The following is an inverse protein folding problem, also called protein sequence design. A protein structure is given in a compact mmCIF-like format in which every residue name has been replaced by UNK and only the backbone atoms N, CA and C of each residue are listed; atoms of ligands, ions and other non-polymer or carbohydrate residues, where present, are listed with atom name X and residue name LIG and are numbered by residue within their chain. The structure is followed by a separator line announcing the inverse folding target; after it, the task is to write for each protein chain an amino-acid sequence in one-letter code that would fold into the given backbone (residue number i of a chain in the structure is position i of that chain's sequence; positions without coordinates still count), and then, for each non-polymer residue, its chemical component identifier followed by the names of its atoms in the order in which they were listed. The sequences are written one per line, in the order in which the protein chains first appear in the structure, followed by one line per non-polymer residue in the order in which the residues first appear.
data_IF_529806600457
#
_entry.id   IF_529806600457
#
_cell.length_a   1.000
_cell.length_b   1.000
_cell.length_c   1.000
_cell.angle_alpha   90.00
_cell.angle_beta   90.00
_cell.angle_gamma   90.00
#
_symmetry.space_group_name_H-M   'P 1'
#
loop_
_entity.id
_entity.type
_entity.pdbx_description
1 polymer ?
#
# COMPACT_ATOMS: atom_id res chain seq x y z
N UNK A 1 -4.39 18.82 -18.74
CA UNK A 1 -4.41 17.45 -18.42
C UNK A 1 -5.34 16.89 -19.14
N UNK A 2 -5.33 15.49 -19.97
CA UNK A 2 -6.28 14.75 -20.74
C UNK A 2 -6.62 13.75 -19.71
N UNK A 3 -8.39 13.51 -19.73
CA UNK A 3 -9.20 13.06 -18.55
C UNK A 3 -8.38 11.55 -18.74
N UNK A 4 -7.57 10.83 -19.46
CA UNK A 4 -7.20 9.47 -19.12
C UNK A 4 -6.12 9.84 -18.10
N UNK A 5 -5.35 10.60 -18.20
CA UNK A 5 -4.54 11.05 -16.96
C UNK A 5 -4.65 11.04 -15.59
N UNK A 6 -5.50 11.98 -15.42
CA UNK A 6 -6.54 11.91 -14.26
C UNK A 6 -6.88 10.83 -13.50
N UNK A 7 -7.89 9.69 -14.82
CA UNK A 7 -8.29 8.73 -14.05
C UNK A 7 -7.47 7.75 -13.77
N UNK A 8 -5.96 8.03 -14.12
CA UNK A 8 -5.12 7.16 -13.62
C UNK A 8 -4.64 7.12 -12.11
N UNK A 9 -4.26 8.54 -11.75
CA UNK A 9 -3.96 9.41 -10.68
C UNK A 9 -4.57 8.36 -9.69
N UNK A 10 -6.11 9.07 -9.68
CA UNK A 10 -7.51 8.71 -8.84
C UNK A 10 -7.10 7.09 -8.88
N UNK A 11 -6.96 6.20 -9.82
CA UNK A 11 -6.94 4.59 -9.53
C UNK A 11 -5.85 3.89 -9.05
N UNK A 12 -4.65 4.92 -8.91
CA UNK A 12 -3.35 4.43 -8.19
C UNK A 12 -3.74 4.99 -6.91
N UNK A 13 -4.58 6.14 -6.24
CA UNK A 13 -4.60 6.34 -4.97
C UNK A 13 -5.80 5.61 -4.38
N UNK A 14 -6.78 4.82 -5.02
CA UNK A 14 -7.24 4.25 -4.88
C UNK A 14 -6.75 3.08 -4.46
N UNK A 15 -6.14 2.11 -5.39
CA UNK A 15 -5.39 0.97 -4.92
C UNK A 15 -4.18 1.38 -4.21
N UNK A 16 -3.66 2.67 -3.85
CA UNK A 16 -3.06 2.61 -2.33
C UNK A 16 -3.77 2.52 -0.85
N UNK A 17 -5.24 2.70 -1.16
CA UNK A 17 -6.18 3.11 0.43
C UNK A 17 -6.13 1.39 0.47
N UNK A 18 -6.73 1.07 -0.88
CA UNK A 18 -6.97 -1.06 -0.43
C UNK A 18 -6.03 -1.58 0.05
N UNK A 19 -4.57 -1.23 -0.74
CA UNK A 19 -3.47 -1.97 0.36
C UNK A 19 -2.96 -1.65 1.76
N UNK A 20 -3.66 -0.04 2.32
CA UNK A 20 -3.95 -0.06 3.62
C UNK A 20 -4.97 -0.78 4.58
N UNK A 21 -6.16 -0.98 3.45
CA UNK A 21 -7.12 -1.92 3.85
C UNK A 21 -6.86 -2.78 4.70
N UNK A 22 -6.31 -3.50 3.77
CA UNK A 22 -5.13 -5.01 3.72
C UNK A 22 -4.47 -5.32 4.59
N UNK A 23 -3.49 -3.82 4.95
CA UNK A 23 -2.81 -4.27 5.47
C UNK A 23 -3.42 -3.95 7.08
N UNK A 24 -3.75 -3.32 7.56
CA UNK A 24 -4.75 -3.00 8.57
C UNK A 24 -5.57 -4.70 8.83
N UNK A 25 -6.06 -4.49 7.90
CA UNK A 25 -7.40 -6.04 7.99
C UNK A 25 -6.35 -7.28 8.72
N UNK A 26 -4.69 -7.97 7.99
CA UNK A 26 -3.96 -8.34 8.34
C UNK A 26 -3.16 -7.99 9.44
N UNK A 27 -3.07 -6.92 10.19
CA UNK A 27 -2.52 -6.69 11.33
C UNK A 27 -3.34 -7.09 12.61
N UNK A 28 -4.87 -6.93 12.04
CA UNK A 28 -6.07 -7.31 13.04
C UNK A 28 -6.31 -9.14 13.26
N UNK A 29 -5.48 -9.63 12.60
CA UNK A 29 -5.48 -11.37 12.45
C UNK A 29 -4.78 -11.55 13.74
N UNK A 30 -3.59 -10.97 14.07
CA UNK A 30 -2.74 -11.93 15.12
C UNK A 30 -3.40 -11.72 16.57
N UNK A 31 -3.88 -10.41 16.91
CA UNK A 31 -4.49 -10.08 18.20
C UNK A 31 -5.82 -11.11 18.47
N UNK A 32 -6.29 -11.50 17.36
CA UNK A 32 -7.78 -12.63 17.43
C UNK A 32 -6.92 -14.12 17.79
N UNK A 33 -6.12 -14.31 17.04
CA UNK A 33 -5.17 -15.82 17.80
C UNK A 33 -5.66 -16.13 19.12
N UNK A 34 -5.62 -17.33 19.48
CA UNK A 34 -5.90 -17.58 21.18
C UNK A 34 -4.62 -17.45 21.80
N UNK A 35 -4.31 -17.09 22.90
CA UNK A 35 -3.19 -17.23 23.48
C UNK A 35 -2.79 -18.32 24.21
N UNK A 36 -3.41 -19.63 24.21
CA UNK A 36 -3.50 -20.80 24.52
C UNK A 36 -4.52 -22.11 24.01
N UNK A 37 -4.32 -22.78 23.79
CA UNK A 37 -4.98 -23.83 23.33
C UNK A 37 -4.54 -25.40 23.71
N UNK A 38 -5.87 -25.69 24.30
CA UNK A 38 -5.52 -27.14 24.85
C UNK A 38 -5.94 -28.50 23.79
N UNK A 39 -4.76 -28.68 22.67
CA UNK A 39 -5.18 -29.42 21.71
C UNK A 39 -4.94 -31.27 21.90
N UNK A 40 -4.80 -31.39 23.48
CA UNK A 40 -4.46 -32.56 24.32
C UNK A 40 -2.64 -32.96 23.21
N UNK A 41 -2.81 -34.38 22.95
CA UNK A 41 -1.41 -34.59 21.66
C UNK A 41 -1.05 -33.43 20.40
N UNK A 42 -1.77 -32.42 20.13
CA UNK A 42 -1.67 -31.79 18.64
C UNK A 42 -1.50 -30.31 19.48
N UNK A 43 -1.18 -29.82 20.86
CA UNK A 43 -1.17 -28.46 21.19
C UNK A 43 0.10 -28.36 20.62
N UNK A 44 1.34 -28.62 20.36
CA UNK A 44 2.41 -27.99 19.98
C UNK A 44 2.08 -27.68 18.42
N UNK A 45 1.67 -28.28 17.78
CA UNK A 45 1.65 -27.88 15.85
C UNK A 45 0.59 -27.29 16.00
N UNK A 46 0.04 -26.83 16.90
CA UNK A 46 -1.45 -25.92 17.00
C UNK A 46 -0.45 -24.79 17.61
N UNK A 47 0.32 -24.44 18.37
CA UNK A 47 0.99 -23.32 18.68
C UNK A 47 1.84 -23.20 17.58
N UNK A 48 2.48 -23.92 16.92
CA UNK A 48 3.54 -23.23 15.86
C UNK A 48 2.78 -22.73 14.23
N UNK A 49 1.34 -23.50 14.50
CA UNK A 49 0.93 -22.86 12.93
C UNK A 49 0.25 -21.38 13.47
N UNK A 50 -0.12 -20.92 14.59
CA UNK A 50 -0.38 -20.06 15.16
C UNK A 50 0.81 -19.00 15.13
N UNK A 51 1.71 -19.31 15.42
CA UNK A 51 3.04 -18.46 15.59
C UNK A 51 3.58 -18.27 14.01
N UNK A 52 3.11 -19.27 13.29
CA UNK A 52 3.23 -19.04 11.92
C UNK A 52 2.38 -17.92 11.10
N UNK A 53 0.91 -18.14 11.11
CA UNK A 53 0.24 -17.62 11.14
C UNK A 53 0.30 -15.76 11.46
N UNK A 54 0.59 -15.75 12.81
CA UNK A 54 1.46 -14.33 13.06
C UNK A 54 2.84 -13.56 12.72
N UNK A 55 3.41 -14.58 11.80
CA UNK A 55 4.61 -13.96 10.98
C UNK A 55 4.27 -13.61 9.69
N UNK A 56 3.54 -14.47 9.21
CA UNK A 56 2.89 -14.47 7.75
C UNK A 56 2.34 -13.43 7.85
N UNK A 57 1.56 -13.10 8.97
CA UNK A 57 0.25 -11.66 8.90
C UNK A 57 1.24 -9.98 8.74
N UNK A 58 1.96 -10.50 9.86
CA UNK A 58 2.51 -9.18 10.04
C UNK A 58 3.71 -8.60 8.62
N UNK A 59 4.17 -10.03 7.81
CA UNK A 59 5.21 -9.73 7.00
C UNK A 59 3.69 -9.24 5.51
N UNK A 60 2.67 -9.51 5.41
CA UNK A 60 1.70 -9.43 4.58
C UNK A 60 1.52 -7.93 4.91
N UNK A 61 1.04 -7.51 6.06
CA UNK A 61 0.79 -6.06 6.65
C UNK A 61 1.76 -5.12 5.87
N UNK A 62 3.04 -5.19 6.62
CA UNK A 62 4.67 -4.57 6.18
C UNK A 62 4.61 -4.36 4.65
N UNK A 63 4.41 -5.55 3.71
CA UNK A 63 4.01 -5.82 2.14
C UNK A 63 3.19 -4.70 1.33
N UNK A 64 1.85 -4.74 2.51
CA UNK A 64 0.60 -3.95 1.73
C UNK A 64 0.69 -2.10 2.17
N UNK A 65 1.77 -1.93 3.00
CA UNK A 65 1.67 -0.92 3.84
C UNK A 65 2.87 -0.31 3.06
N UNK A 66 3.86 -1.07 2.07
CA UNK A 66 5.25 -0.60 1.56
C UNK A 66 4.60 -0.53 -0.01
N UNK A 67 3.58 -0.89 -0.68
CA UNK A 67 3.03 -1.25 -1.94
C UNK A 67 2.15 0.19 -1.54
N UNK A 68 0.69 0.67 -0.86
CA UNK A 68 0.75 1.60 -0.49
C UNK A 68 1.47 3.17 -0.45
N UNK A 69 2.40 2.71 0.12
CA UNK A 69 3.34 4.30 0.25
C UNK A 69 4.45 4.23 -1.05
N UNK A 70 4.62 3.60 -2.05
CA UNK A 70 5.09 3.20 -3.33
C UNK A 70 4.08 3.80 -4.42
N UNK A 71 2.47 3.72 -4.27
CA UNK A 71 1.78 4.00 -4.71
C UNK A 71 1.55 5.30 -4.78
N UNK A 72 1.52 6.01 -3.69
CA UNK A 72 1.48 7.50 -3.34
C UNK A 72 2.87 8.38 -3.74
N UNK A 73 4.08 7.60 -3.82
CA UNK A 73 5.33 8.37 -4.04
C UNK A 73 5.02 8.15 -5.78
N UNK A 74 4.35 7.37 -6.75
CA UNK A 74 4.43 7.83 -7.87
C UNK A 74 3.76 8.23 -8.54
N UNK A 75 2.12 8.60 -7.59
CA UNK A 75 1.42 9.40 -7.95
C UNK A 75 2.29 11.19 -7.85
N UNK A 76 2.59 11.22 -6.68
CA UNK A 76 3.65 12.44 -5.96
C UNK A 76 4.42 13.12 -7.24
N UNK A 77 5.14 11.94 -7.82
CA UNK A 77 6.66 11.75 -8.58
C UNK A 77 5.70 12.29 -9.98
N UNK A 78 4.53 11.83 -10.54
CA UNK A 78 3.94 11.94 -11.38
C UNK A 78 3.32 13.89 -11.52
N UNK A 79 2.88 13.91 -10.45
CA UNK A 79 2.26 15.73 -10.46
C UNK A 79 3.69 16.28 -10.29
N UNK A 80 4.62 16.23 -9.76
CA UNK A 80 6.10 17.41 -9.96
C UNK A 80 6.40 17.36 -11.47
N UNK A 81 6.69 16.10 -11.81
CA UNK A 81 6.91 15.93 -13.24
C UNK A 81 6.05 17.16 -13.80
N UNK A 82 4.73 16.65 -13.96
CA UNK A 82 3.58 17.68 -14.80
C UNK A 82 3.84 18.97 -14.57
N UNK A 83 4.16 19.49 -13.46
CA UNK A 83 4.31 21.00 -12.71
C UNK A 83 5.69 21.64 -13.40
N UNK A 84 6.59 20.98 -13.12
CA UNK A 84 7.92 21.02 -14.04
C UNK A 84 7.63 20.98 -15.48
N UNK A 85 7.51 20.20 -16.21
CA UNK A 85 6.72 20.59 -17.85
C UNK A 85 6.28 21.71 -17.95
N UNK A 86 4.61 21.84 -17.52
CA UNK A 86 4.14 23.13 -17.14
C UNK A 86 4.78 24.15 -16.70
N UNK A 87 5.54 24.68 -16.02
CA UNK A 87 6.47 26.04 -16.20
C UNK A 87 7.46 25.84 -17.47
N UNK A 88 8.27 24.92 -17.55
CA UNK A 88 8.84 24.74 -18.51
C UNK A 88 8.35 25.51 -20.09
N UNK A 89 7.22 24.72 -20.61
CA UNK A 89 5.76 25.01 -21.62
C UNK A 89 5.86 26.76 -21.45
N UNK A 90 5.76 27.48 -20.29
CA UNK A 90 4.98 28.59 -20.28
C UNK A 90 6.93 29.40 -20.38
N UNK A 91 7.47 28.81 -19.93
CA UNK A 91 8.57 29.83 -19.71
C UNK A 91 9.23 30.31 -21.65
N UNK A 92 9.20 28.94 -22.34
CA UNK A 92 9.59 28.83 -24.17
C UNK A 92 7.96 29.78 -24.61
N UNK A 93 7.21 29.45 -24.22
CA UNK A 93 5.80 30.56 -24.64
C UNK A 93 6.00 31.94 -24.33
N UNK A 94 6.74 32.40 -23.27
CA UNK A 94 7.22 33.91 -22.96
C UNK A 94 8.50 34.25 -23.41
N UNK A 95 9.30 33.11 -23.86
CA UNK A 95 10.94 33.75 -24.70
C UNK A 95 9.87 33.79 -26.76
N UNK A 96 9.04 32.79 -27.02
CA UNK A 96 8.56 33.02 -28.26
C UNK A 96 7.47 34.57 -28.75
N UNK A 97 7.12 34.85 -27.61
CA UNK A 97 6.02 36.23 -27.85
C UNK A 97 7.30 37.41 -28.00
#
# INVERSE_FOLDING_TARGET
MSADLVITEDMLAHMAGTFDDLGESAEEVAPQLPISVDGGIATDIITDLMGTLDYAGSTFAANCHGCADNLRTLVANHQENEATVMEYLHGLKEQMS
#
